data_IF_339011654254
#
_entry.id   IF_339011654254
#
_cell.length_a   1.000
_cell.length_b   1.000
_cell.length_c   1.000
_cell.angle_alpha   90.00
_cell.angle_beta   90.00
_cell.angle_gamma   90.00
#
_symmetry.space_group_name_H-M   'P 1'
#
loop_
_entity.id
_entity.type
_entity.pdbx_description
1 polymer ?
#
# COMPACT_ATOMS: atom_id res chain seq x y z
N UNK A 1 28.46 -31.57 12.85
CA UNK A 1 26.85 -30.89 13.20
C UNK A 1 26.13 -30.37 12.12
N UNK A 2 25.09 -30.67 11.99
CA UNK A 2 24.51 -29.79 10.71
C UNK A 2 23.53 -28.84 11.11
N UNK A 3 23.89 -27.79 10.36
CA UNK A 3 23.17 -26.56 10.41
C UNK A 3 21.67 -27.11 10.46
N UNK A 4 21.09 -26.92 11.20
CA UNK A 4 19.46 -26.59 10.77
C UNK A 4 19.01 -25.73 10.04
N UNK A 5 18.89 -25.70 8.57
CA UNK A 5 18.40 -24.61 7.91
C UNK A 5 16.76 -24.54 8.60
N UNK A 6 16.54 -23.56 9.26
CA UNK A 6 15.44 -23.03 10.23
C UNK A 6 15.17 -22.26 8.83
N UNK A 7 14.14 -22.45 7.82
CA UNK A 7 13.51 -21.07 6.83
C UNK A 7 13.34 -20.68 8.17
N UNK A 8 13.33 -19.01 7.68
CA UNK A 8 12.66 -18.27 8.37
C UNK A 8 11.38 -18.50 8.15
N UNK A 9 10.53 -18.72 9.27
CA UNK A 9 9.02 -18.61 9.56
C UNK A 9 8.69 -16.86 9.19
N UNK A 10 8.64 -16.76 7.97
CA UNK A 10 7.89 -15.47 7.25
C UNK A 10 6.78 -15.51 8.16
N UNK A 11 7.03 -14.02 8.66
CA UNK A 11 5.56 -13.34 9.48
C UNK A 11 4.35 -13.14 8.96
N UNK A 12 3.17 -13.64 9.04
CA UNK A 12 2.06 -13.11 7.84
C UNK A 12 2.07 -11.97 7.70
N UNK A 13 1.57 -11.48 6.56
CA UNK A 13 0.74 -10.13 6.40
C UNK A 13 0.00 -9.40 7.48
N UNK A 14 -0.92 -10.62 8.03
CA UNK A 14 -1.95 -9.70 8.62
C UNK A 14 -1.00 -9.62 9.94
N UNK A 15 -0.41 -10.02 11.28
CA UNK A 15 0.98 -9.96 11.97
C UNK A 15 1.49 -8.48 11.29
N UNK A 16 2.18 -8.66 10.27
CA UNK A 16 2.22 -7.35 9.89
C UNK A 16 2.03 -6.23 10.22
N UNK A 17 0.51 -5.72 9.82
CA UNK A 17 -0.81 -5.48 9.61
C UNK A 17 -0.91 -4.78 10.83
N UNK A 18 -1.69 -5.61 11.80
CA UNK A 18 -1.54 -5.69 13.10
C UNK A 18 -0.41 -4.97 14.32
N UNK A 19 0.59 -5.50 14.03
CA UNK A 19 1.61 -4.65 14.34
C UNK A 19 2.10 -3.25 14.07
N UNK A 20 1.75 -2.50 12.61
CA UNK A 20 1.64 -1.19 12.23
C UNK A 20 0.89 -0.82 12.90
N UNK A 21 -0.50 -1.26 12.91
CA UNK A 21 -2.17 -0.62 13.17
C UNK A 21 -1.72 0.11 15.08
N UNK A 22 -0.73 -1.10 15.32
CA UNK A 22 -1.03 -0.69 16.92
C UNK A 22 -0.14 0.48 17.47
N UNK A 23 0.91 0.83 16.03
CA UNK A 23 1.37 1.92 16.67
C UNK A 23 1.22 3.05 15.62
N UNK A 24 0.27 2.91 14.91
CA UNK A 24 -0.24 4.06 13.98
C UNK A 24 0.14 4.03 13.05
N UNK A 25 1.53 2.61 12.02
CA UNK A 25 2.43 2.80 11.04
C UNK A 25 1.50 2.71 9.97
N UNK A 26 0.71 2.25 9.54
CA UNK A 26 -0.28 1.31 8.73
C UNK A 26 -1.03 2.50 7.78
N UNK A 27 -0.97 3.86 7.86
CA UNK A 27 -1.31 4.88 6.66
C UNK A 27 -0.35 5.91 7.10
N UNK A 28 -0.57 6.40 5.93
CA UNK A 28 -0.18 8.12 5.55
C UNK A 28 -1.10 8.60 4.58
N UNK A 29 -0.47 9.89 4.93
CA UNK A 29 -1.69 11.19 3.96
C UNK A 29 -2.57 10.92 4.37
N UNK A 30 -3.74 10.58 5.85
CA UNK A 30 -4.88 11.01 5.92
C UNK A 30 -6.03 12.03 5.13
N UNK A 31 -5.35 13.17 5.48
CA UNK A 31 -6.03 14.17 4.33
C UNK A 31 -6.47 13.86 3.28
N UNK A 32 -5.91 13.04 2.69
CA UNK A 32 -6.11 12.73 1.62
C UNK A 32 -7.72 11.66 1.35
N UNK A 33 -8.17 11.10 2.48
CA UNK A 33 -8.94 10.50 2.55
C UNK A 33 -10.35 11.48 3.31
N UNK A 34 -10.67 12.26 3.25
CA UNK A 34 -11.47 13.09 4.18
C UNK A 34 -13.03 12.06 4.03
N UNK A 35 -13.56 11.72 5.37
CA UNK A 35 -14.76 10.88 5.91
C UNK A 35 -15.85 11.59 4.71
N UNK A 36 -16.50 12.91 4.65
CA UNK A 36 -17.87 13.23 4.17
C UNK A 36 -18.03 14.01 3.45
N UNK A 37 -16.60 13.96 2.06
CA UNK A 37 -16.82 14.66 0.91
C UNK A 37 -17.27 13.69 -0.16
N UNK A 38 -17.77 13.79 -1.36
CA UNK A 38 -17.95 13.11 -2.53
C UNK A 38 -16.36 13.74 -3.57
N UNK A 39 -16.60 12.58 -4.56
CA UNK A 39 -15.59 12.86 -5.58
C UNK A 39 -16.65 13.61 -6.85
N UNK A 40 -15.69 15.16 -7.48
CA UNK A 40 -16.62 15.66 -8.52
C UNK A 40 -16.56 14.73 -9.55
N UNK A 41 -15.99 13.70 -9.84
CA UNK A 41 -15.65 12.37 -10.77
C UNK A 41 -16.75 11.39 -10.36
N UNK A 42 -17.43 10.91 -9.11
CA UNK A 42 -17.94 9.94 -8.85
C UNK A 42 -18.77 9.41 -10.38
N UNK A 43 -18.83 9.72 -10.93
CA UNK A 43 -20.09 9.40 -12.39
C UNK A 43 -18.80 8.49 -13.18
N UNK A 44 -17.41 9.11 -13.45
CA UNK A 44 -16.49 7.85 -13.68
C UNK A 44 -16.83 6.12 -12.69
N UNK A 45 -17.20 6.35 -11.73
CA UNK A 45 -16.81 5.18 -11.27
C UNK A 45 -18.00 4.12 -11.76
N UNK A 46 -19.37 4.50 -11.71
CA UNK A 46 -20.89 3.99 -12.56
C UNK A 46 -20.51 2.05 -13.09
N UNK A 47 -19.14 2.56 -14.29
CA UNK A 47 -18.91 1.10 -15.12
C UNK A 47 -19.00 -0.33 -13.29
N UNK A 48 -18.46 0.11 -12.45
CA UNK A 48 -18.58 -0.73 -11.11
C UNK A 48 -19.56 -1.42 -10.51
N UNK A 49 -20.51 -0.77 -10.90
CA UNK A 49 -22.05 -1.28 -10.50
C UNK A 49 -22.38 -2.95 -10.73
N UNK A 50 -21.54 -3.00 -11.88
CA UNK A 50 -21.95 -4.31 -11.74
C UNK A 50 -21.18 -5.14 -11.26
N UNK A 51 -19.96 -4.83 -10.54
CA UNK A 51 -19.20 -5.70 -9.79
C UNK A 51 -19.41 -5.76 -8.39
N UNK A 52 -20.27 -4.46 -7.89
CA UNK A 52 -20.21 -4.21 -6.40
C UNK A 52 -21.55 -5.36 -6.06
N UNK A 53 -21.71 -5.75 -7.14
CA UNK A 53 -23.17 -6.80 -6.57
C UNK A 53 -22.38 -8.10 -6.19
N UNK A 54 -21.47 -8.39 -6.81
CA UNK A 54 -20.48 -9.82 -6.15
C UNK A 54 -19.36 -8.98 -5.04
N UNK A 55 -18.80 -7.88 -5.73
CA UNK A 55 -17.61 -8.00 -4.98
C UNK A 55 -17.97 -6.15 -4.19
N UNK A 56 -18.86 -6.15 -3.09
CA UNK A 56 -19.52 -5.27 -2.35
C UNK A 56 -18.22 -4.19 -1.85
N UNK A 57 -18.20 -2.49 -2.26
CA UNK A 57 -17.80 -2.09 -1.70
C UNK A 57 -16.93 -1.36 -3.19
N UNK A 58 -16.77 -2.13 -3.89
CA UNK A 58 -15.42 -1.42 -5.32
C UNK A 58 -15.95 0.01 -5.96
N UNK A 59 -17.67 -0.22 -5.95
CA UNK A 59 -17.46 1.56 -6.20
C UNK A 59 -17.75 2.03 -5.12
N UNK A 60 -17.44 2.18 -4.06
CA UNK A 60 -17.30 3.17 -2.96
C UNK A 60 -15.60 2.98 -3.26
N UNK A 61 -14.79 2.24 -3.42
CA UNK A 61 -13.70 2.21 -3.29
C UNK A 61 -12.93 2.88 -4.38
N UNK A 62 -13.65 2.70 -5.25
CA UNK A 62 -13.45 4.02 -6.78
C UNK A 62 -13.08 5.33 -6.23
N UNK A 63 -14.55 5.72 -6.00
CA UNK A 63 -15.06 7.12 -5.49
C UNK A 63 -14.01 7.62 -4.38
N UNK A 64 -13.91 6.91 -3.48
CA UNK A 64 -12.77 7.48 -2.72
C UNK A 64 -11.03 7.54 -3.44
N UNK A 65 -11.15 6.90 -3.73
CA UNK A 65 -9.37 6.83 -4.49
C UNK A 65 -10.03 8.30 -5.59
N UNK A 66 -10.46 8.14 -6.34
CA UNK A 66 -10.77 9.54 -7.12
C UNK A 66 -11.17 10.96 -6.22
N UNK A 67 -11.66 10.81 -5.06
CA UNK A 67 -11.33 12.09 -3.99
C UNK A 67 -10.18 12.60 -3.49
N UNK A 68 -9.13 11.09 -3.73
CA UNK A 68 -7.84 11.12 -2.86
C UNK A 68 -6.81 11.58 -4.43
N UNK A 69 -7.27 11.70 -5.11
CA UNK A 69 -6.40 11.99 -6.63
C UNK A 69 -6.51 13.54 -6.25
N UNK A 70 -8.20 14.07 -6.40
CA UNK A 70 -8.76 15.58 -6.13
C UNK A 70 -8.00 15.89 -5.33
N UNK A 71 -7.53 15.22 -3.82
CA UNK A 71 -7.13 16.33 -2.74
C UNK A 71 -5.47 15.98 -2.89
N UNK A 72 -4.69 14.99 -3.96
CA UNK A 72 -3.64 15.05 -4.25
C UNK A 72 -2.90 15.72 -4.97
N UNK A 73 -4.13 16.16 -5.46
CA UNK A 73 -3.99 17.67 -7.10
C UNK A 73 -3.67 18.69 -6.44
N UNK A 74 -4.88 19.06 -5.33
CA UNK A 74 -4.68 20.08 -4.70
C UNK A 74 -3.65 20.70 -3.98
N UNK A 75 -2.45 19.84 -4.01
CA UNK A 75 -1.11 20.04 -3.22
C UNK A 75 -0.17 20.51 -4.44
N UNK A 76 -0.64 20.85 -5.61
CA UNK A 76 0.37 21.07 -7.05
C UNK A 76 1.89 21.75 -6.60
N UNK A 77 1.72 22.79 -5.97
CA UNK A 77 2.52 23.72 -5.27
C UNK A 77 2.96 23.58 -3.84
N UNK A 78 2.97 22.41 -3.63
CA UNK A 78 3.77 21.59 -2.32
C UNK A 78 4.73 20.87 -3.01
N UNK A 79 5.69 20.39 -3.98
CA UNK A 79 6.61 19.94 -4.42
C UNK A 79 6.70 18.55 -4.25
N UNK A 80 7.83 18.46 -2.75
CA UNK A 80 8.05 16.94 -2.69
C UNK A 80 6.52 16.02 -1.92
N UNK A 81 5.67 17.18 -1.17
CA UNK A 81 4.55 16.39 -0.54
C UNK A 81 3.39 16.00 -1.94
N UNK A 82 3.44 16.88 -2.54
CA UNK A 82 2.06 16.32 -3.43
C UNK A 82 2.79 14.84 -4.30
N UNK A 83 4.14 14.89 -4.47
CA UNK A 83 5.05 13.74 -5.18
C UNK A 83 4.35 12.49 -4.55
N UNK A 84 5.29 12.61 -3.09
CA UNK A 84 4.96 11.56 -1.97
C UNK A 84 3.33 11.16 -1.73
N UNK A 85 2.27 12.19 -1.98
CA UNK A 85 1.12 12.11 -1.68
C UNK A 85 0.56 10.95 -3.11
N UNK A 86 0.68 11.13 -4.02
CA UNK A 86 0.95 10.44 -5.46
C UNK A 86 0.93 9.31 -5.53
N UNK A 87 2.19 9.38 -5.35
CA UNK A 87 2.75 8.24 -4.85
C UNK A 87 2.56 6.78 -3.99
N UNK A 88 2.11 7.43 -2.97
CA UNK A 88 1.58 6.53 -1.97
C UNK A 88 -0.42 5.97 -2.02
N UNK A 89 -0.97 6.60 -3.11
CA UNK A 89 -2.00 6.41 -3.34
C UNK A 89 -2.00 4.81 -3.95
N UNK A 90 -1.57 4.18 -4.86
CA UNK A 90 -1.43 2.98 -5.58
C UNK A 90 -1.07 1.98 -4.18
N UNK A 91 -0.74 1.87 -3.25
CA UNK A 91 -0.36 1.71 -2.24
C UNK A 91 -1.74 1.62 -1.39
N UNK A 92 -2.30 2.29 -1.02
CA UNK A 92 -3.43 2.53 -0.41
C UNK A 92 -4.82 1.68 -1.63
N UNK A 93 -4.52 2.10 -2.36
CA UNK A 93 -5.78 1.43 -2.99
C UNK A 93 -5.31 -0.12 -3.01
N UNK A 94 -4.22 -0.60 -3.38
CA UNK A 94 -3.89 -2.37 -3.06
C UNK A 94 -4.41 -2.71 -1.94
N UNK A 95 -3.81 -2.29 -0.94
CA UNK A 95 -4.42 -2.82 0.29
C UNK A 95 -6.15 -2.51 0.92
N UNK A 96 -7.04 -1.70 0.12
CA UNK A 96 -8.34 -1.23 0.04
C UNK A 96 -8.80 -2.53 -0.81
N UNK A 97 -8.52 -2.93 -1.95
CA UNK A 97 -8.70 -3.94 -2.66
C UNK A 97 -8.97 -5.07 -1.56
N UNK A 98 -7.65 -5.70 -1.49
CA UNK A 98 -7.24 -6.38 0.22
C UNK A 98 -8.56 -6.53 1.23
N UNK A 99 -9.11 -5.51 0.88
CA UNK A 99 -10.01 -5.83 2.34
C UNK A 99 -11.49 -6.00 1.88
N UNK A 100 -11.76 -6.35 0.29
CA UNK A 100 -13.00 -6.63 -0.16
C UNK A 100 -13.13 -7.57 -0.03
N UNK A 101 -14.58 -8.28 0.22
CA UNK A 101 -15.04 -9.48 0.55
C UNK A 101 -14.88 -10.29 -0.63
N UNK A 102 -14.23 -11.05 -0.71
CA UNK A 102 -14.07 -12.24 -1.74
C UNK A 102 -12.78 -12.22 -2.33
N UNK A 103 -12.10 -11.16 -2.46
CA UNK A 103 -10.85 -11.06 -2.83
C UNK A 103 -9.71 -11.76 -1.80
N UNK A 104 -8.79 -13.03 -2.45
CA UNK A 104 -7.83 -13.18 -1.99
C UNK A 104 -6.32 -12.95 -2.38
N UNK A 105 -5.84 -12.78 -1.00
CA UNK A 105 -4.51 -11.64 -1.32
C UNK A 105 -3.17 -12.90 -2.22
N UNK A 106 -3.65 -14.17 -2.39
CA UNK A 106 -2.86 -14.79 -2.82
C UNK A 106 -3.23 -14.55 -4.56
N UNK A 107 -4.36 -14.12 -5.04
CA UNK A 107 -4.68 -13.60 -6.33
C UNK A 107 -3.59 -12.40 -6.71
N UNK A 108 -3.30 -12.72 -8.07
CA UNK A 108 -2.45 -11.48 -9.07
C UNK A 108 -3.60 -10.43 -9.20
N UNK A 109 -2.90 -9.25 -8.95
CA UNK A 109 -3.96 -7.86 -8.86
C UNK A 109 -5.03 -7.92 -10.13
N UNK A 110 -4.02 -8.45 -11.22
CA UNK A 110 -4.37 -8.27 -12.83
C UNK A 110 -5.46 -9.50 -13.00
N UNK A 111 -5.77 -10.49 -11.84
CA UNK A 111 -6.69 -11.63 -12.00
C UNK A 111 -7.90 -11.19 -11.44
N UNK A 112 -8.03 -10.25 -10.66
CA UNK A 112 -9.16 -9.81 -10.08
C UNK A 112 -10.35 -9.08 -11.05
N UNK A 113 -11.28 -9.73 -10.87
CA UNK A 113 -12.37 -9.56 -12.70
C UNK A 113 -13.05 -8.03 -11.89
N UNK A 114 -12.72 -7.56 -11.11
CA UNK A 114 -13.34 -5.84 -11.45
C UNK A 114 -11.59 -5.11 -11.64
N UNK A 115 -10.69 -5.18 -11.38
CA UNK A 115 -9.36 -4.60 -11.18
C UNK A 115 -9.05 -3.90 -12.97
N UNK A 116 -9.52 -4.37 -13.78
CA UNK A 116 -9.40 -3.40 -15.03
C UNK A 116 -10.33 -2.58 -15.25
N UNK A 117 -11.72 -2.53 -14.99
CA UNK A 117 -12.70 -1.76 -14.23
C UNK A 117 -12.51 -0.29 -13.76
N UNK A 118 -11.96 -1.14 -12.73
CA UNK A 118 -11.15 -0.28 -11.57
C UNK A 118 -10.43 0.37 -12.14
N UNK A 119 -9.24 0.27 -12.62
CA UNK A 119 -8.04 1.32 -13.16
C UNK A 119 -8.31 1.97 -14.14
N UNK A 120 -9.58 1.24 -15.18
CA UNK A 120 -9.85 2.37 -16.18
C UNK A 120 -10.84 3.32 -15.56
N UNK A 121 -11.67 3.03 -14.50
CA UNK A 121 -12.41 4.52 -14.26
C UNK A 121 -11.80 5.56 -13.14
N UNK A 122 -10.57 5.34 -12.38
CA UNK A 122 -9.19 6.20 -11.50
C UNK A 122 -8.75 6.86 -13.25
N UNK A 123 -8.25 6.28 -13.93
CA UNK A 123 -7.32 6.76 -14.82
C UNK A 123 -8.64 7.97 -15.59
N UNK A 124 -9.58 8.15 -16.38
CA UNK A 124 -10.44 8.42 -16.27
C UNK A 124 -10.96 9.58 -15.81
N UNK A 125 -11.14 9.84 -14.07
CA UNK A 125 -11.19 10.47 -13.21
C UNK A 125 -9.54 11.83 -13.66
N UNK A 126 -8.24 10.74 -13.31
CA UNK A 126 -7.02 11.63 -12.91
C UNK A 126 -6.90 12.01 -14.58
N UNK A 127 -7.45 11.97 -15.78
CA UNK A 127 -7.38 12.77 -17.13
C UNK A 127 -8.15 14.02 -16.96
N UNK A 128 -9.53 13.63 -16.25
CA UNK A 128 -10.16 15.11 -16.21
C UNK A 128 -9.42 16.07 -14.95
N UNK A 129 -8.72 15.80 -14.13
CA UNK A 129 -7.84 16.92 -13.35
C UNK A 129 -6.55 16.88 -14.45
N UNK A 130 -6.73 18.29 -14.59
CA UNK A 130 -5.85 19.19 -15.31
C UNK A 130 -4.36 19.45 -14.91
N UNK A 131 -4.93 20.11 -13.43
CA UNK A 131 -3.76 20.79 -12.77
C UNK A 131 -3.44 20.01 -11.42
N UNK A 132 -1.58 19.52 -10.97
CA UNK A 132 -1.84 18.65 -10.02
C UNK A 132 -2.07 17.09 -10.35
N UNK A 133 -2.03 16.66 -11.78
CA UNK A 133 -2.91 15.27 -11.68
C UNK A 133 -1.56 14.48 -11.52
N UNK A 134 -1.72 13.20 -10.67
CA UNK A 134 -0.78 12.31 -10.21
C UNK A 134 -0.48 10.87 -11.83
N UNK A 135 0.81 10.82 -11.73
CA UNK A 135 1.47 9.74 -12.34
C UNK A 135 0.97 8.70 -12.15
N UNK A 136 -0.37 7.96 -12.60
CA UNK A 136 -0.50 6.37 -12.20
C UNK A 136 0.23 5.28 -12.70
N UNK A 137 0.79 4.28 -12.05
CA UNK A 137 1.38 3.44 -12.49
C UNK A 137 0.71 2.00 -11.37
N UNK A 138 0.11 1.03 -11.89
CA UNK A 138 -0.06 -0.06 -11.77
C UNK A 138 0.71 -1.33 -11.87
N UNK A 139 0.67 -1.98 -10.43
CA UNK A 139 1.59 -3.23 -10.97
C UNK A 139 0.84 -4.10 -11.53
N UNK A 140 1.10 -5.62 -12.66
CA UNK A 140 0.64 -6.65 -13.02
C UNK A 140 1.35 -7.60 -12.72
N UNK A 141 1.01 -8.94 -13.05
CA UNK A 141 1.13 -9.90 -12.68
C UNK A 141 1.92 -10.13 -11.34
N UNK A 142 1.67 -9.31 -10.15
CA UNK A 142 1.88 -9.33 -8.92
C UNK A 142 0.98 -10.19 -8.27
N UNK A 143 0.88 -10.75 -6.89
CA UNK A 143 0.39 -11.05 -5.95
C UNK A 143 -0.21 -9.91 -4.89
N UNK A 144 -1.87 -9.89 -4.65
CA UNK A 144 -2.08 -8.74 -3.83
C UNK A 144 -1.69 -8.93 -2.69
N UNK A 145 -1.00 -10.13 -1.74
CA UNK A 145 -0.66 -9.82 -0.78
C UNK A 145 0.77 -9.86 -0.39
N UNK A 146 2.04 -9.83 -1.75
CA UNK A 146 2.92 -8.27 -2.43
C UNK A 146 3.04 -7.38 -2.26
N UNK A 147 1.80 -6.70 -3.08
CA UNK A 147 1.42 -5.52 -2.69
C UNK A 147 1.21 -4.59 -1.40
N UNK A 148 0.96 -4.84 -0.65
CA UNK A 148 0.19 -5.06 0.74
C UNK A 148 1.56 -4.94 1.30
N UNK A 149 2.73 -6.12 1.48
CA UNK A 149 3.82 -6.14 2.01
C UNK A 149 4.83 -4.48 1.71
N UNK A 150 4.41 -4.03 0.03
CA UNK A 150 5.32 -3.46 -0.62
C UNK A 150 4.40 -1.71 0.21
N UNK A 151 3.57 -1.61 0.38
CA UNK A 151 2.86 -0.80 1.27
C UNK A 151 3.78 -0.59 2.83
N UNK A 152 3.65 -1.74 3.45
CA UNK A 152 4.41 -2.09 4.79
C UNK A 152 5.69 -1.24 4.51
N UNK A 153 6.36 -1.69 3.85
CA UNK A 153 7.49 -1.21 3.27
C UNK A 153 7.90 0.13 3.13
N UNK A 154 6.94 0.45 1.81
CA UNK A 154 6.87 2.18 2.00
C UNK A 154 6.88 3.04 3.16
N UNK A 155 5.84 2.64 4.15
CA UNK A 155 5.82 3.26 4.97
C UNK A 155 6.64 2.99 5.91
N UNK A 156 7.51 1.85 6.75
CA UNK A 156 8.53 1.92 7.09
C UNK A 156 9.57 3.05 6.63
N UNK A 157 9.77 2.90 5.77
CA UNK A 157 10.75 3.67 5.43
C UNK A 157 10.65 5.63 5.26
N UNK A 158 9.21 5.72 4.89
CA UNK A 158 8.68 7.13 4.84
C UNK A 158 8.53 7.82 6.54
N UNK A 159 8.33 6.85 7.18
CA UNK A 159 8.17 6.85 9.09
C UNK A 159 9.45 6.87 9.69
N UNK A 160 10.73 6.24 9.02
CA UNK A 160 11.88 5.92 9.86
C UNK A 160 12.35 6.55 10.78
N UNK A 161 12.64 7.99 10.64
CA UNK A 161 12.75 8.95 11.56
C UNK A 161 12.18 9.56 12.73
N UNK A 162 10.55 8.96 12.75
CA UNK A 162 9.64 8.82 13.49
C UNK A 162 9.74 7.72 14.21
N UNK A 163 10.25 7.02 13.64
CA UNK A 163 10.24 5.69 14.48
C UNK A 163 10.94 5.25 15.81
N UNK A 164 12.40 5.96 14.82
CA UNK A 164 13.70 6.08 15.31
C UNK A 164 13.82 6.95 16.95
N UNK A 165 12.73 8.67 16.45
CA UNK A 165 12.72 8.92 17.83
C UNK A 165 11.60 8.85 19.11
N UNK A 166 10.54 7.76 18.43
CA UNK A 166 9.71 7.74 20.00
C UNK A 166 10.13 6.72 20.27
N UNK A 167 11.10 5.52 19.68
CA UNK A 167 11.64 4.23 20.53
C UNK A 167 12.43 5.39 21.93
N UNK A 168 11.42 4.76 23.32
CA UNK A 168 12.10 5.46 24.56
C UNK A 168 12.09 4.29 25.62
N UNK A 169 13.18 4.17 26.03
CA UNK A 169 13.91 2.94 27.01
C UNK A 169 12.85 3.21 28.17
N UNK A 170 12.34 4.16 28.59
CA UNK A 170 11.82 4.45 29.96
C UNK A 170 10.47 4.13 30.07
N UNK A 171 9.89 3.54 28.70
CA UNK A 171 8.91 3.20 28.48
C UNK A 171 8.36 1.86 27.92
N UNK A 172 8.68 0.81 28.92
CA UNK A 172 8.49 -0.57 28.67
C UNK A 172 7.44 -0.98 27.69
N UNK A 173 6.06 -0.88 27.71
CA UNK A 173 4.99 -0.88 27.52
C UNK A 173 4.90 -0.88 25.44
N UNK A 174 4.97 0.38 25.50
CA UNK A 174 5.30 1.08 24.23
C UNK A 174 6.82 0.74 23.40
N UNK A 175 8.03 0.91 24.23
CA UNK A 175 9.02 0.03 24.00
C UNK A 175 8.99 -1.68 23.02
N UNK A 176 8.44 -1.81 23.79
CA UNK A 176 7.74 -3.49 23.66
C UNK A 176 6.69 -3.78 22.47
N UNK A 177 5.83 -2.72 21.86
CA UNK A 177 5.36 -3.01 20.65
C UNK A 177 5.93 -2.25 19.42
N UNK A 178 7.45 -1.91 19.80
CA UNK A 178 7.93 -1.00 19.03
C UNK A 178 8.76 -2.46 18.37
N UNK A 179 9.42 -2.77 19.65
CA UNK A 179 10.26 -4.12 19.32
C UNK A 179 9.67 -5.13 18.35
N UNK A 180 8.25 -5.96 18.72
CA UNK A 180 7.58 -6.41 17.88
C UNK A 180 7.36 -5.68 16.45
N UNK A 181 6.81 -4.56 16.32
CA UNK A 181 6.67 -4.08 15.22
C UNK A 181 8.31 -4.23 14.09
N UNK A 182 9.29 -3.79 14.95
CA UNK A 182 10.58 -4.01 14.21
C UNK A 182 11.09 -5.55 13.35
N UNK A 183 11.10 -6.27 14.81
CA UNK A 183 11.06 -7.92 14.23
C UNK A 183 10.04 -7.99 13.20
N UNK A 184 8.95 -7.89 13.72
CA UNK A 184 8.11 -8.20 11.88
C UNK A 184 8.42 -7.43 10.82
N UNK A 185 9.03 -6.48 10.93
CA UNK A 185 9.46 -5.45 9.97
C UNK A 185 10.65 -6.50 8.90
N UNK A 186 11.62 -6.76 10.10
CA UNK A 186 13.30 -7.25 10.22
C UNK A 186 12.69 -9.04 8.88
N UNK A 187 11.65 -9.34 9.32
CA UNK A 187 11.33 -10.82 8.99
C UNK A 187 10.98 -10.19 7.27
N UNK A 188 9.81 -9.74 7.13
CA UNK A 188 9.68 -8.97 5.50
C UNK A 188 10.83 -8.68 4.85
N UNK A 189 11.34 -7.69 5.38
CA UNK A 189 12.52 -6.90 4.87
C UNK A 189 14.02 -8.29 4.08
N UNK A 190 14.23 -9.12 4.76
CA UNK A 190 14.64 -10.24 4.91
C UNK A 190 14.41 -10.96 3.91
N UNK A 191 13.25 -11.07 3.54
CA UNK A 191 12.40 -11.90 2.85
C UNK A 191 12.63 -11.47 1.17
N UNK A 192 12.35 -10.40 1.08
CA UNK A 192 12.45 -9.60 0.02
C UNK A 192 13.85 -8.94 -0.44
N UNK A 193 14.94 -9.22 0.31
CA UNK A 193 16.35 -8.80 0.29
C UNK A 193 16.65 -10.42 -0.69
N UNK A 194 16.08 -11.33 0.22
CA UNK A 194 16.63 -12.73 -0.44
C UNK A 194 15.97 -13.12 -2.02
N UNK A 195 14.53 -12.70 -2.07
CA UNK A 195 13.82 -12.81 -3.31
C UNK A 195 14.02 -11.72 -4.54
N UNK A 196 14.57 -10.37 -4.50
CA UNK A 196 14.95 -9.54 -5.41
C UNK A 196 16.01 -9.29 -5.47
N UNK A 197 16.63 -8.93 -4.22
CA UNK A 197 18.34 -8.50 -4.39
C UNK A 197 19.25 -9.62 -4.06
N UNK A 198 19.27 -10.75 -4.58
CA UNK A 198 20.30 -12.08 -4.81
C UNK A 198 21.50 -11.29 -5.63
N UNK A 199 22.76 -10.90 -4.77
CA UNK A 199 23.36 -11.01 -6.05
C UNK A 199 23.60 -12.07 -6.96
N UNK A 200 23.63 -11.55 -8.00
CA UNK A 200 23.90 -12.02 -9.45
C UNK A 200 25.10 -11.98 -9.35
N UNK A 201 25.93 -13.42 -9.33
CA UNK A 201 27.22 -13.80 -9.55
C UNK A 201 27.27 -13.40 -10.97
N UNK A 202 27.66 -12.21 -10.87
CA UNK A 202 28.33 -11.90 -12.33
C UNK A 202 29.71 -12.27 -11.64
N UNK A 203 30.48 -12.48 -12.53
CA UNK A 203 32.21 -12.90 -12.35
C UNK A 203 32.31 -11.56 -13.02
N UNK A 204 32.71 -10.72 -12.06
CA UNK A 204 33.70 -9.96 -12.60
C UNK A 204 34.78 -10.31 -13.34
N UNK A 205 34.65 -10.54 -14.47
CA UNK A 205 36.03 -10.75 -15.68
C UNK A 205 36.50 -9.44 -16.02
N UNK A 206 37.65 -9.32 -15.22
CA UNK A 206 38.64 -8.28 -15.98
C UNK A 206 38.82 -7.47 -17.01
#
# INVERSE_FOLDING_TARGET
MAKTSSTPVVVSTDELEKSALALKLNTLYEALFPEKEKSKFDDQCNKLDTHDKTYVGVKSLCSKFARALEKAAELKDKGEEHKNSCNYLRYWLYDEIGRIKKVERSQKIDSIPFFKDLIDAVNKVNEKIIVGKCTLKFDKNVTLDELVKRKISYIYFKKYNDIKGNIKPEKKDECSKYFTYLTNFKSLYDKLKNDHCKSSFWPFSS
#
